data_IF_992546008795
#
_entry.id   IF_992546008795
#
_cell.length_a   1.000
_cell.length_b   1.000
_cell.length_c   1.000
_cell.angle_alpha   90.00
_cell.angle_beta   90.00
_cell.angle_gamma   90.00
#
_symmetry.space_group_name_H-M   'P 1'
#
loop_
_entity.id
_entity.type
_entity.pdbx_description
1 polymer ?
#
# COMPACT_ATOMS: atom_id res chain seq x y z
N UNK A 1 0.93 27.65 -11.45
CA UNK A 1 1.01 26.46 -10.42
C UNK A 1 -0.61 25.90 -10.34
N UNK A 2 -0.87 24.97 -10.76
CA UNK A 2 -2.49 24.35 -11.04
C UNK A 2 -2.66 22.92 -11.10
N UNK A 3 -3.93 22.15 -10.25
CA UNK A 3 -3.83 20.86 -10.50
C UNK A 3 -3.91 20.34 -12.18
N UNK A 4 -3.85 19.32 -12.69
CA UNK A 4 -3.62 19.27 -13.84
C UNK A 4 -5.29 19.54 -14.71
N UNK A 5 -5.06 20.37 -16.10
CA UNK A 5 -5.95 21.18 -16.49
C UNK A 5 -6.77 19.93 -17.01
N UNK A 6 -6.38 18.52 -17.30
CA UNK A 6 -7.57 17.81 -17.54
C UNK A 6 -8.68 17.13 -16.45
N UNK A 7 -7.97 17.07 -14.86
CA UNK A 7 -8.51 16.64 -13.93
C UNK A 7 -9.26 17.66 -13.52
N UNK A 8 -8.92 18.95 -13.80
CA UNK A 8 -9.85 20.38 -13.50
C UNK A 8 -10.75 19.85 -14.24
N UNK A 9 -10.83 20.31 -15.79
CA UNK A 9 -11.63 19.99 -16.51
C UNK A 9 -12.61 19.24 -16.66
N UNK A 10 -12.27 18.32 -16.06
CA UNK A 10 -13.42 16.78 -15.97
C UNK A 10 -13.95 16.98 -14.77
N UNK A 11 -13.61 17.55 -13.31
CA UNK A 11 -14.31 17.59 -11.86
C UNK A 11 -15.04 18.92 -12.16
N UNK A 12 -14.72 20.19 -12.84
CA UNK A 12 -15.78 21.15 -13.29
C UNK A 12 -16.69 20.60 -14.32
N UNK A 13 -16.45 19.89 -15.00
CA UNK A 13 -17.78 19.63 -16.31
C UNK A 13 -18.95 18.78 -15.56
N UNK A 14 -18.14 17.77 -14.45
CA UNK A 14 -19.02 16.37 -13.94
C UNK A 14 -19.48 17.11 -12.50
N UNK A 15 -19.63 18.72 -12.74
CA UNK A 15 -19.89 19.03 -10.93
C UNK A 15 -19.49 18.35 -9.85
N UNK A 16 -18.53 18.03 -10.02
CA UNK A 16 -17.94 17.13 -8.67
C UNK A 16 -17.58 17.97 -7.62
N UNK A 17 -17.94 18.19 -5.85
CA UNK A 17 -16.91 18.63 -5.42
C UNK A 17 -16.00 18.11 -4.82
N UNK A 18 -15.16 19.13 -4.89
CA UNK A 18 -13.83 18.63 -4.46
C UNK A 18 -12.92 19.92 -3.93
N UNK A 19 -11.66 19.51 -3.53
CA UNK A 19 -10.64 20.59 -2.01
C UNK A 19 -9.69 20.43 -2.97
N UNK A 20 -8.95 21.20 -3.39
CA UNK A 20 -7.60 20.94 -3.42
C UNK A 20 -6.68 22.02 -2.68
N UNK A 21 -5.95 21.04 -2.16
CA UNK A 21 -4.66 21.68 -1.34
C UNK A 21 -3.43 21.89 -1.70
N UNK A 22 -2.54 22.91 -1.70
CA UNK A 22 -0.82 22.72 -2.13
C UNK A 22 -0.44 22.50 -0.55
N UNK A 23 1.08 21.58 -0.61
CA UNK A 23 1.45 21.42 0.66
C UNK A 23 3.02 21.84 -0.17
N UNK A 24 4.34 22.18 0.70
CA UNK A 24 5.78 21.75 0.82
C UNK A 24 5.80 20.25 -0.02
N UNK A 25 6.96 20.02 -1.18
CA UNK A 25 6.95 18.36 -1.34
C UNK A 25 7.11 17.98 -0.17
N UNK A 26 6.35 17.06 0.37
CA UNK A 26 7.00 16.26 1.42
C UNK A 26 7.50 14.83 0.56
N UNK A 27 8.54 14.24 0.87
CA UNK A 27 8.71 13.05 0.14
C UNK A 27 8.54 11.59 0.68
N UNK A 28 8.28 11.87 1.86
CA UNK A 28 7.76 10.52 2.55
C UNK A 28 6.72 10.33 2.96
N UNK A 29 5.55 9.67 2.98
CA UNK A 29 3.91 9.30 3.09
C UNK A 29 3.62 9.22 4.04
N UNK A 30 4.37 9.49 5.44
CA UNK A 30 4.14 10.01 6.99
C UNK A 30 4.27 11.98 6.98
N UNK A 31 4.97 12.31 6.09
CA UNK A 31 4.75 14.07 5.69
C UNK A 31 3.82 14.15 5.44
N UNK A 32 2.90 13.75 4.06
CA UNK A 32 1.86 14.20 3.60
C UNK A 32 0.78 13.47 4.55
N UNK A 33 0.99 12.86 4.93
CA UNK A 33 -0.32 12.52 5.74
C UNK A 33 -0.24 13.40 7.30
N UNK A 34 0.91 13.51 7.46
CA UNK A 34 0.91 14.95 8.75
C UNK A 34 0.76 16.63 8.36
N UNK A 35 1.02 16.46 6.92
CA UNK A 35 0.51 17.95 6.72
C UNK A 35 -0.92 17.95 5.87
N UNK A 36 -1.02 17.14 5.43
CA UNK A 36 -2.65 16.37 4.93
C UNK A 36 -4.05 16.83 6.16
N UNK A 37 -3.21 16.44 7.19
CA UNK A 37 -4.02 15.86 8.48
C UNK A 37 -5.06 14.63 7.85
N UNK A 38 -4.58 14.06 7.06
CA UNK A 38 -5.29 13.13 6.31
C UNK A 38 -4.91 12.04 6.51
N UNK A 39 -5.92 10.80 7.08
CA UNK A 39 -5.13 9.05 7.54
C UNK A 39 -4.79 9.01 6.44
N UNK A 40 -3.21 8.25 6.58
CA UNK A 40 -2.07 7.51 5.00
C UNK A 40 -3.63 6.62 4.45
N UNK A 41 -4.85 6.00 4.82
CA UNK A 41 -5.52 5.47 4.20
C UNK A 41 -5.86 5.76 3.53
N UNK A 42 -6.64 6.96 3.76
CA UNK A 42 -7.41 8.09 2.26
C UNK A 42 -6.43 8.51 1.25
N UNK A 43 -5.16 8.60 1.78
CA UNK A 43 -4.31 8.98 0.71
C UNK A 43 -4.46 7.90 -0.31
N UNK A 44 -4.60 8.18 -1.87
CA UNK A 44 -4.55 7.35 -2.50
C UNK A 44 -3.27 7.25 -3.52
N UNK A 45 -2.60 6.37 -3.69
CA UNK A 45 -1.21 6.61 -4.57
C UNK A 45 -1.67 5.95 -6.13
N UNK A 46 -0.99 5.95 -7.30
CA UNK A 46 -1.25 5.41 -8.53
C UNK A 46 0.40 5.09 -8.76
N UNK A 47 -0.02 3.29 -9.19
CA UNK A 47 1.04 2.66 -9.76
C UNK A 47 0.81 2.17 -10.99
N UNK A 48 1.73 2.77 -12.01
CA UNK A 48 1.62 2.53 -13.24
C UNK A 48 2.11 1.01 -13.75
N UNK A 49 1.40 -0.29 -14.05
CA UNK A 49 1.83 -1.54 -14.25
C UNK A 49 1.90 -1.52 -15.96
N UNK A 50 3.01 -2.42 -16.27
CA UNK A 50 2.76 -3.08 -17.65
C UNK A 50 2.53 -4.44 -17.85
N UNK A 51 1.65 -5.00 -18.93
CA UNK A 51 0.97 -6.01 -19.37
C UNK A 51 1.76 -6.60 -20.75
N UNK A 52 1.69 -7.58 -21.36
CA UNK A 52 1.95 -8.04 -22.75
C UNK A 52 0.74 -7.12 -23.26
N UNK A 53 -0.43 -6.30 -22.83
CA UNK A 53 -1.91 -5.96 -23.51
C UNK A 53 -1.49 -4.80 -23.42
N UNK A 54 -0.62 -3.34 -22.59
CA UNK A 54 -0.71 -2.62 -22.41
C UNK A 54 -0.64 -2.13 -21.16
N UNK A 55 -0.73 -0.73 -20.43
CA UNK A 55 -0.28 -0.57 -19.48
C UNK A 55 -2.10 -0.21 -18.30
N UNK A 56 -1.71 -0.35 -17.10
CA UNK A 56 -2.72 -0.12 -16.22
C UNK A 56 -2.39 0.92 -15.39
N UNK A 57 -3.88 1.45 -14.73
CA UNK A 57 -3.04 2.27 -13.17
C UNK A 57 -3.42 1.31 -12.47
N UNK A 58 -2.89 1.24 -10.89
CA UNK A 58 -3.51 0.45 -10.24
C UNK A 58 -3.11 1.80 -8.62
N UNK A 59 -4.94 1.96 -8.47
CA UNK A 59 -5.23 2.91 -7.31
C UNK A 59 -5.15 2.38 -6.08
N UNK A 60 -4.42 2.57 -4.90
CA UNK A 60 -4.51 1.85 -3.67
C UNK A 60 -3.73 2.59 -2.61
N UNK A 61 -4.58 2.38 -1.18
CA UNK A 61 -4.04 3.74 0.21
C UNK A 61 -2.14 3.35 -0.29
N UNK A 62 -1.60 4.73 0.27
CA UNK A 62 -0.33 5.06 -0.14
C UNK A 62 0.65 4.30 0.83
N UNK A 63 -0.08 4.00 2.09
CA UNK A 63 0.70 3.11 2.81
C UNK A 63 0.59 1.55 2.62
N UNK A 64 0.31 1.35 1.32
CA UNK A 64 0.49 -0.51 1.27
C UNK A 64 1.56 -0.79 -0.17
N UNK A 65 1.73 -1.38 -0.53
CA UNK A 65 2.58 -2.13 -1.74
C UNK A 65 1.29 -3.06 -2.56
N UNK A 66 1.58 -2.87 -3.98
CA UNK A 66 0.82 -3.19 -5.10
C UNK A 66 1.54 -4.85 -5.09
N UNK A 67 0.76 -6.07 -4.71
CA UNK A 67 0.52 -6.88 -4.64
C UNK A 67 1.00 -7.66 -6.56
N UNK A 68 1.74 -7.48 -7.14
CA UNK A 68 1.80 -8.03 -8.59
C UNK A 68 1.16 -8.66 -9.19
N UNK A 69 1.82 -10.25 -7.96
CA UNK A 69 0.54 -11.42 -8.38
C UNK A 69 -1.02 -11.20 -8.48
N UNK A 70 -1.34 -10.45 -7.50
CA UNK A 70 -2.82 -10.45 -7.70
C UNK A 70 -2.92 -9.15 -8.48
N UNK A 71 -2.64 -8.19 -9.17
CA UNK A 71 -2.74 -7.27 -10.05
C UNK A 71 -3.06 -8.04 -11.61
N UNK A 72 -1.94 -9.36 -11.68
CA UNK A 72 -1.51 -9.75 -12.95
C UNK A 72 -3.02 -10.90 -13.06
N UNK A 73 -3.24 -11.51 -11.62
CA UNK A 73 -4.57 -12.33 -11.95
C UNK A 73 -5.80 -11.72 -12.18
N UNK A 74 -6.05 -10.30 -11.55
CA UNK A 74 -6.82 -9.52 -11.93
C UNK A 74 -6.98 -9.27 -13.29
N UNK A 75 -5.65 -9.18 -13.68
CA UNK A 75 -5.95 -8.35 -15.64
C UNK A 75 -6.13 -9.40 -16.16
N UNK A 76 -5.84 -10.98 -15.68
CA UNK A 76 -5.87 -11.74 -16.42
C UNK A 76 -4.40 -11.41 -17.58
N UNK A 77 -3.23 -11.60 -16.80
CA UNK A 77 -2.22 -11.29 -18.27
C UNK A 77 -1.15 -12.05 -17.77
N UNK A 78 -0.43 -12.46 -18.53
CA UNK A 78 0.25 -13.15 -18.78
C UNK A 78 1.71 -13.12 -17.91
N UNK A 79 2.21 -11.70 -18.42
CA UNK A 79 3.32 -10.91 -17.76
C UNK A 79 2.67 -9.90 -17.36
N UNK A 80 3.49 -9.12 -15.86
CA UNK A 80 3.60 -8.10 -15.33
C UNK A 80 4.70 -7.52 -15.21
N UNK A 81 4.83 -6.47 -14.78
CA UNK A 81 5.98 -5.42 -14.09
C UNK A 81 5.34 -4.03 -14.05
N UNK A 82 6.29 -3.34 -13.16
CA UNK A 82 5.88 -1.87 -13.01
C UNK A 82 6.67 -1.65 -14.79
N UNK A 83 5.84 0.24 -14.85
CA UNK A 83 6.28 0.50 -15.92
C UNK A 83 7.29 0.88 -15.41
N UNK A 84 7.95 1.59 -16.26
CA UNK A 84 9.61 2.26 -15.87
C UNK A 84 9.27 3.79 -16.50
N UNK A 85 9.88 4.86 -15.62
CA UNK A 85 9.64 6.30 -15.34
C UNK A 85 9.18 7.12 -17.11
N UNK A 86 10.37 6.23 -17.98
CA UNK A 86 10.31 6.64 -19.56
C UNK A 86 8.98 6.34 -20.28
N UNK A 87 8.29 5.15 -19.58
CA UNK A 87 6.77 4.74 -19.65
C UNK A 87 6.04 5.51 -19.22
N UNK A 88 6.23 5.90 -17.99
CA UNK A 88 5.01 6.85 -17.14
C UNK A 88 4.95 8.26 -17.98
N UNK A 89 6.25 8.36 -18.35
CA UNK A 89 6.65 10.32 -19.13
C UNK A 89 5.74 10.25 -20.49
N UNK A 90 5.58 8.43 -21.14
CA UNK A 90 4.88 9.19 -22.05
C UNK A 90 3.52 8.54 -22.08
N UNK A 91 2.89 7.50 -21.05
CA UNK A 91 1.66 7.77 -20.56
C UNK A 91 0.84 8.92 -20.13
N UNK A 92 1.69 9.53 -19.22
CA UNK A 92 1.18 10.92 -18.85
C UNK A 92 2.39 11.99 -19.34
N UNK A 93 2.28 12.65 -20.49
CA UNK A 93 2.91 13.87 -20.82
C UNK A 93 3.05 15.36 -19.82
N UNK A 94 1.91 15.05 -18.95
CA UNK A 94 2.26 16.68 -18.54
C UNK A 94 1.46 16.50 -17.25
N UNK A 95 1.89 15.43 -16.44
CA UNK A 95 2.05 15.17 -15.01
C UNK A 95 3.73 14.52 -14.40
N UNK A 96 4.09 15.17 -13.41
CA UNK A 96 4.91 14.28 -13.37
C UNK A 96 5.09 12.62 -12.58
N UNK A 97 6.17 12.59 -12.63
CA UNK A 97 6.89 11.00 -12.52
C UNK A 97 6.28 10.75 -11.19
N UNK A 98 5.14 9.43 -10.78
CA UNK A 98 4.58 9.33 -9.29
C UNK A 98 3.60 10.63 -8.64
N UNK A 99 3.28 11.53 -9.21
CA UNK A 99 2.16 12.45 -9.20
C UNK A 99 0.92 12.71 -9.51
N UNK A 100 0.66 11.30 -10.85
CA UNK A 100 -0.52 10.99 -11.40
C UNK A 100 -1.64 10.44 -10.63
N UNK A 101 -2.86 11.65 -10.93
CA UNK A 101 -4.16 11.14 -9.92
C UNK A 101 -4.84 9.75 -10.66
N UNK A 102 -5.84 9.53 -10.12
CA UNK A 102 -6.57 8.12 -9.75
C UNK A 102 -7.20 7.93 -11.26
N UNK A 103 -7.23 9.44 -12.24
CA UNK A 103 -8.00 9.44 -13.27
C UNK A 103 -7.07 8.77 -14.30
N UNK A 104 -6.67 7.70 -14.53
CA UNK A 104 -6.24 6.83 -15.94
C UNK A 104 -7.05 7.07 -17.21
N UNK A 105 -8.41 7.34 -17.06
CA UNK A 105 -9.02 7.05 -18.31
C UNK A 105 -9.04 8.58 -18.49
N UNK A 106 -8.04 9.57 -18.28
CA UNK A 106 -8.18 10.81 -19.06
C UNK A 106 -7.11 10.83 -19.84
N UNK A 107 -6.72 9.45 -20.27
CA UNK A 107 -5.12 9.61 -20.82
C UNK A 107 -5.57 7.75 -21.73
N UNK A 108 -7.01 7.48 -21.96
CA UNK A 108 -7.39 6.16 -21.77
C UNK A 108 -6.46 5.03 -21.82
N UNK A 109 -6.17 5.32 -20.43
CA UNK A 109 -5.47 4.10 -19.38
C UNK A 109 -6.79 3.55 -18.33
N UNK A 110 -6.48 2.51 -18.84
CA UNK A 110 -7.46 1.65 -17.45
C UNK A 110 -7.14 1.81 -15.95
N UNK A 111 -8.54 1.99 -15.38
CA UNK A 111 -7.73 2.11 -14.14
C UNK A 111 -8.03 0.50 -13.20
N UNK A 112 -7.10 0.44 -12.46
CA UNK A 112 -7.79 -0.81 -11.20
C UNK A 112 -7.61 -0.12 -10.05
N UNK A 113 -8.58 -0.52 -9.27
CA UNK A 113 -8.67 0.10 -7.69
C UNK A 113 -8.83 -0.84 -6.38
N UNK A 114 -8.31 -0.63 -5.68
CA UNK A 114 -7.78 -1.71 -4.24
C UNK A 114 -9.61 -1.37 -3.49
N UNK A 115 -9.86 -2.55 -3.22
CA UNK A 115 -11.51 -2.91 -2.51
C UNK A 115 -11.01 -1.75 -1.43
N UNK A 116 -9.88 -1.62 -0.56
CA UNK A 116 -9.49 -1.14 0.82
C UNK A 116 -10.32 0.12 0.93
N UNK A 117 -9.95 1.11 -0.68
CA UNK A 117 -10.45 2.24 -0.74
C UNK A 117 -11.75 2.98 -0.71
N UNK A 118 -12.76 1.32 -1.35
CA UNK A 118 -14.07 1.90 -0.94
C UNK A 118 -14.37 2.35 0.22
N UNK A 119 -13.67 1.56 1.41
CA UNK A 119 -14.38 1.86 2.89
C UNK A 119 -14.16 3.08 3.24
N UNK A 120 -13.80 3.90 2.36
CA UNK A 120 -13.06 5.68 2.66
C UNK A 120 -14.34 6.41 2.18
N UNK A 121 -15.08 7.22 2.88
CA UNK A 121 -15.82 8.10 2.22
C UNK A 121 -15.36 9.05 1.36
N UNK A 122 -14.10 9.56 1.65
CA UNK A 122 -13.83 10.23 0.56
C UNK A 122 -11.51 10.09 0.58
N UNK A 123 -11.56 10.00 -0.56
CA UNK A 123 -9.61 10.05 -0.79
C UNK A 123 -9.15 11.19 -1.06
N UNK A 124 -8.20 11.32 -0.70
CA UNK A 124 -7.41 12.58 -1.43
C UNK A 124 -5.97 11.73 -2.01
N UNK A 125 -5.95 12.67 -3.52
CA UNK A 125 -4.84 11.86 -4.08
C UNK A 125 -4.01 12.66 -5.05
N UNK A 126 -2.80 12.96 -5.60
CA UNK A 126 -1.75 13.85 -6.07
C UNK A 126 -3.05 14.36 -7.31
N UNK A 127 -2.51 15.42 -7.60
CA UNK A 127 -3.31 16.33 -8.99
C UNK A 127 -2.17 16.73 -10.15
N UNK A 128 -1.30 16.04 -10.41
CA UNK A 128 -0.10 16.10 -11.19
C UNK A 128 0.86 16.43 -11.24
N UNK A 129 1.03 17.09 -9.51
CA UNK A 129 2.74 17.25 -9.39
C UNK A 129 2.90 16.68 -7.48
N UNK A 130 4.30 16.86 -7.17
CA UNK A 130 3.87 16.36 -5.83
C UNK A 130 3.78 17.32 -4.91
N UNK A 131 3.93 18.24 -5.22
CA UNK A 131 3.05 19.64 -4.49
C UNK A 131 1.29 19.51 -4.50
N UNK A 132 0.85 18.87 -5.08
CA UNK A 132 -0.57 19.09 -5.37
C UNK A 132 -1.36 18.21 -4.88
N UNK A 133 -2.90 18.05 -3.64
CA UNK A 133 -3.65 17.28 -3.12
C UNK A 133 -5.14 17.73 -3.87
N UNK A 134 -5.29 16.65 -4.62
CA UNK A 134 -6.93 17.02 -4.73
C UNK A 134 -7.74 15.78 -3.40
N UNK A 135 -8.93 16.16 -2.83
CA UNK A 135 -10.01 15.54 -2.13
C UNK A 135 -11.10 15.57 -2.16
N UNK A 136 -11.49 14.43 -2.98
CA UNK A 136 -12.46 14.25 -3.55
C UNK A 136 -13.96 12.92 -2.59
N UNK A 137 -14.91 12.53 -2.68
CA UNK A 137 -15.42 11.54 -2.23
C UNK A 137 -15.38 10.53 -2.97
N UNK A 138 -15.00 9.10 -2.62
CA UNK A 138 -14.82 7.93 -2.96
C UNK A 138 -15.66 7.65 -4.47
N UNK A 139 -16.93 7.79 -3.88
CA UNK A 139 -18.58 7.79 -5.19
C UNK A 139 -17.98 8.23 -5.93
N UNK A 140 -17.55 9.57 -6.38
CA UNK A 140 -17.23 10.34 -7.65
C UNK A 140 -16.48 9.99 -7.92
N UNK A 141 -15.04 9.28 -7.57
CA UNK A 141 -13.91 8.87 -8.28
C UNK A 141 -14.14 7.42 -8.90
N UNK A 142 -15.29 6.58 -8.27
CA UNK A 142 -15.32 5.59 -8.80
C UNK A 142 -16.25 5.31 -10.05
N UNK A 143 -17.45 6.53 -10.15
CA UNK A 143 -18.29 7.23 -10.34
C UNK A 143 -17.99 7.14 -12.35
N UNK A 144 -16.61 8.15 -11.92
CA UNK A 144 -16.54 8.85 -13.27
C UNK A 144 -14.82 8.08 -13.78
N UNK A 145 -14.46 7.25 -13.18
CA UNK A 145 -13.42 7.09 -13.43
C UNK A 145 -13.43 5.15 -13.50
N UNK A 146 -14.43 4.78 -13.44
CA UNK A 146 -15.10 3.56 -13.67
C UNK A 146 -14.09 2.28 -13.12
N UNK A 147 -13.17 2.45 -12.00
CA UNK A 147 -12.24 1.22 -11.70
C UNK A 147 -12.97 -0.16 -11.51
N UNK A 148 -11.70 -0.91 -12.64
CA UNK A 148 -12.05 -2.38 -12.01
C UNK A 148 -11.31 -2.55 -10.59
N UNK A 149 -12.08 -2.97 -9.90
CA UNK A 149 -11.77 -3.48 -8.44
C UNK A 149 -11.52 -4.91 -7.82
N UNK A 150 -10.67 -4.73 -7.14
CA UNK A 150 -9.94 -5.97 -6.82
C UNK A 150 -8.98 -5.84 -5.24
N UNK A 151 -8.60 -7.14 -4.67
CA UNK A 151 -7.65 -6.76 -3.82
C UNK A 151 -6.29 -6.92 -3.88
N UNK A 152 -5.55 -6.12 -3.70
CA UNK A 152 -4.06 -6.20 -4.26
C UNK A 152 -2.93 -5.15 -3.59
N UNK A 153 -3.97 -4.40 -2.63
CA UNK A 153 -2.58 -3.67 -1.34
C UNK A 153 -2.16 -5.00 -0.58
N UNK A 154 -1.47 -4.90 -0.45
CA UNK A 154 -0.58 -5.32 1.33
C UNK A 154 0.37 -4.51 1.58
N UNK A 155 0.41 -4.87 2.98
CA UNK A 155 0.82 -4.03 4.19
C UNK A 155 2.28 -4.16 3.92
N UNK A 156 2.98 -2.98 4.22
CA UNK A 156 4.55 -3.03 4.27
C UNK A 156 4.45 -3.51 5.78
N UNK A 157 5.22 -4.63 6.03
CA UNK A 157 5.47 -5.42 6.60
C UNK A 157 5.71 -4.11 7.85
N UNK A 158 4.94 -4.15 8.87
CA UNK A 158 5.93 -3.26 10.24
C UNK A 158 7.05 -4.03 10.88
N UNK A 159 7.83 -3.58 10.23
CA UNK A 159 9.17 -4.08 11.19
C UNK A 159 8.57 -4.38 12.45
N UNK A 160 8.23 -5.09 12.55
CA UNK A 160 8.01 -5.41 14.08
C UNK A 160 9.43 -5.66 15.03
N UNK A 161 9.92 -4.33 16.40
CA UNK A 161 10.82 -5.03 16.88
C UNK A 161 11.14 -6.47 17.43
N UNK A 162 12.44 -7.06 17.00
CA UNK A 162 11.85 -8.91 17.40
C UNK A 162 11.56 -8.24 18.63
N UNK A 163 10.63 -9.29 19.57
CA UNK A 163 10.41 -9.43 20.46
C UNK A 163 11.00 -11.08 20.82
N UNK A 164 12.28 -10.97 21.65
CA UNK A 164 13.16 -12.54 21.37
C UNK A 164 12.01 -13.43 22.35
N UNK A 165 12.30 -14.35 22.01
CA UNK A 165 11.56 -15.32 23.07
C UNK A 165 12.05 -15.28 24.25
N UNK A 166 11.21 -15.21 25.24
CA UNK A 166 11.38 -15.22 26.60
C UNK A 166 11.19 -16.66 27.55
N UNK A 167 12.58 -17.31 27.21
CA UNK A 167 12.68 -18.37 28.17
C UNK A 167 13.82 -18.49 28.87
N UNK A 168 13.35 -18.43 29.92
CA UNK A 168 14.59 -19.20 30.85
C UNK A 168 13.87 -18.90 32.70
N UNK A 169 12.92 -19.78 32.74
CA UNK A 169 12.10 -19.94 34.05
C UNK A 169 13.18 -20.28 34.82
N UNK A 170 13.39 -19.90 36.00
CA UNK A 170 14.23 -20.48 37.25
C UNK A 170 14.30 -19.77 38.19
N UNK A 171 12.76 -19.19 38.67
CA UNK A 171 12.93 -18.88 40.30
C UNK A 171 13.33 -20.34 41.69
N UNK A 172 14.19 -20.50 42.37
CA UNK A 172 14.09 -20.90 43.42
C UNK A 172 12.82 -20.68 44.25
N UNK A 173 12.43 -21.10 45.10
CA UNK A 173 12.75 -21.57 46.29
C UNK A 173 11.98 -23.04 46.56
N UNK A 174 12.85 -23.48 47.86
CA UNK A 174 12.16 -24.00 49.02
C UNK A 174 11.53 -25.55 49.38
N UNK A 175 11.48 -26.82 49.47
CA UNK A 175 11.36 -27.18 50.44
C UNK A 175 12.02 -28.11 51.13
N UNK A 176 11.82 -28.66 51.94
CA UNK A 176 12.53 -29.68 53.56
C UNK A 176 12.71 -31.08 53.56
N UNK A 177 14.27 -31.24 54.23
CA UNK A 177 14.54 -32.66 53.99
C UNK A 177 14.06 -33.47 54.46
N UNK A 178 13.95 -34.64 53.53
CA UNK A 178 13.60 -36.11 54.39
C UNK A 178 14.80 -36.95 54.30
N UNK A 179 15.05 -37.62 55.08
CA UNK A 179 15.80 -38.88 55.64
C UNK A 179 16.04 -40.12 54.43
N UNK A 180 16.89 -40.69 54.93
CA UNK A 180 16.94 -42.11 54.79
C UNK A 180 17.20 -42.91 53.24
N UNK A 181 18.78 -43.79 53.59
CA UNK A 181 18.96 -44.82 53.42
C UNK A 181 19.11 -45.91 52.66
N UNK A 182 20.49 -46.62 52.07
CA UNK A 182 19.99 -48.16 51.38
C UNK A 182 20.16 -48.00 50.29
N UNK A 183 21.32 -48.38 49.28
CA UNK A 183 21.76 -49.75 49.30
C UNK A 183 22.48 -50.22 47.89
N UNK A 184 23.10 -50.81 47.82
CA UNK A 184 24.55 -50.82 46.71
C UNK A 184 24.32 -51.69 45.14
N UNK A 185 25.03 -51.60 44.73
CA UNK A 185 25.43 -53.01 44.04
C UNK A 185 26.06 -52.39 41.97
N UNK A 186 27.28 -52.57 42.03
CA UNK A 186 27.98 -53.94 41.72
C UNK A 186 27.94 -53.39 40.08
N UNK A 187 28.49 -53.35 39.53
CA UNK A 187 29.39 -53.22 38.03
C UNK A 187 30.64 -54.60 37.69
N UNK A 188 30.11 -55.38 36.77
CA UNK A 188 30.65 -56.66 36.53
C UNK A 188 30.36 -57.15 34.99
N UNK A 189 30.84 -56.70 34.20
CA UNK A 189 30.95 -57.75 32.65
C UNK A 189 31.92 -56.70 31.90
N UNK A 190 32.56 -57.42 30.92
CA UNK A 190 31.86 -58.09 29.99
C UNK A 190 32.48 -59.27 29.32
N UNK A 191 32.08 -60.21 29.12
CA UNK A 191 32.18 -61.36 27.99
C UNK A 191 33.47 -61.59 27.57
N UNK A 192 34.37 -62.53 27.55
CA UNK A 192 34.84 -63.78 26.66
C UNK A 192 34.66 -64.89 26.93
#
# INVERSE_FOLDING_TARGET
MAISARLKALLDAQHVKYTAQSHPTVYTAQEIAAAAHVPGRQLAKCVLVKTEKGVAVAVLPAIFRVDLKKVKALLKAKTLRLASESEIKQAFPDVEVGAMSPFGNLYNIPVIADKSLAEAEEIACNAGTHTETVTLRYRDFERLAKPRLGTFAQGIARSRPSSKPKTSTKTQAARRPSKRSRKPATRKAPHR
#
